data_IF_546574584447
#
_entry.id   IF_546574584447
#
_cell.length_a   1.000
_cell.length_b   1.000
_cell.length_c   1.000
_cell.angle_alpha   90.00
_cell.angle_beta   90.00
_cell.angle_gamma   90.00
#
_symmetry.space_group_name_H-M   'P 1'
#
loop_
_entity.id
_entity.type
_entity.pdbx_description
1 polymer ?
#
# COMPACT_ATOMS: atom_id res chain seq x y z
N UNK A 1 -13.28 0.36 2.75
CA UNK A 1 -12.03 1.26 3.17
C UNK A 1 -11.55 0.02 4.62
N UNK A 2 -11.92 -0.91 5.21
CA UNK A 2 -11.73 -1.74 5.91
C UNK A 2 -10.06 -3.03 5.41
N UNK A 3 -10.30 -3.18 4.49
CA UNK A 3 -10.61 -3.85 3.13
C UNK A 3 -8.94 -3.21 3.09
N UNK A 4 -8.67 -2.34 2.85
CA UNK A 4 -7.41 -1.80 1.97
C UNK A 4 -6.41 -1.09 3.19
N UNK A 5 -7.10 -0.62 4.28
CA UNK A 5 -6.98 -0.50 5.93
C UNK A 5 -5.82 -1.51 6.05
N UNK A 6 -6.80 -3.00 5.97
CA UNK A 6 -5.77 -4.31 6.51
C UNK A 6 -4.68 -4.53 5.23
N UNK A 7 -4.36 -4.33 3.96
CA UNK A 7 -3.68 -4.38 3.25
C UNK A 7 -2.38 -3.34 3.77
N UNK A 8 -2.75 -2.25 3.67
CA UNK A 8 -1.39 -1.60 4.12
C UNK A 8 -0.59 -1.92 5.65
N UNK A 9 -1.45 -2.39 6.16
CA UNK A 9 -0.86 -2.22 7.86
C UNK A 9 -0.01 -3.46 7.48
N UNK A 10 -0.50 -4.50 7.29
CA UNK A 10 0.03 -6.26 6.61
C UNK A 10 1.06 -5.91 5.81
N UNK A 11 1.32 -5.23 5.14
CA UNK A 11 2.40 -4.30 4.36
C UNK A 11 3.35 -4.23 4.89
N UNK A 12 3.21 -2.81 5.97
CA UNK A 12 3.97 -2.39 6.94
C UNK A 12 4.70 -3.74 7.94
N UNK A 13 3.92 -4.07 8.41
CA UNK A 13 4.20 -5.19 9.15
C UNK A 13 5.48 -6.36 8.77
N UNK A 14 4.70 -6.53 7.56
CA UNK A 14 6.04 -7.86 6.69
C UNK A 14 7.41 -7.03 6.26
N UNK A 15 7.03 -5.77 5.64
CA UNK A 15 8.08 -4.64 5.31
C UNK A 15 9.27 -4.52 6.73
N UNK A 16 8.95 -3.81 7.78
CA UNK A 16 9.18 -4.03 8.75
C UNK A 16 9.90 -5.54 9.26
N UNK A 17 9.12 -6.37 9.54
CA UNK A 17 9.69 -7.69 9.97
C UNK A 17 11.28 -8.49 8.91
N UNK A 18 11.15 -8.03 7.84
CA UNK A 18 11.96 -8.06 6.66
C UNK A 18 13.20 -6.95 7.30
N UNK A 19 12.69 -6.06 7.41
CA UNK A 19 14.11 -4.75 7.22
C UNK A 19 14.61 -5.37 8.83
N UNK A 20 14.08 -5.45 10.01
CA UNK A 20 14.68 -6.16 11.32
C UNK A 20 15.41 -7.64 11.45
N UNK A 21 15.06 -8.32 10.75
CA UNK A 21 15.63 -9.55 10.20
C UNK A 21 16.63 -9.53 9.35
N UNK A 22 16.86 -8.13 8.51
CA UNK A 22 18.36 -7.70 7.80
C UNK A 22 17.92 -8.69 6.16
N UNK A 23 16.61 -8.88 6.12
CA UNK A 23 15.91 -9.16 4.78
C UNK A 23 15.74 -8.35 3.58
N UNK A 24 16.18 -8.10 2.32
CA UNK A 24 15.49 -7.24 1.52
C UNK A 24 14.09 -7.62 0.98
N UNK A 25 13.20 -6.14 1.48
CA UNK A 25 12.32 -5.82 1.32
C UNK A 25 11.72 -6.44 -0.14
N UNK A 26 10.19 -7.34 -0.29
CA UNK A 26 9.67 -7.80 -1.45
C UNK A 26 9.02 -6.71 -2.01
N UNK A 27 9.83 -5.69 -3.35
CA UNK A 27 9.42 -5.16 -3.90
C UNK A 27 7.95 -5.70 -4.67
N UNK A 28 8.06 -6.96 -5.28
CA UNK A 28 6.42 -7.44 -5.37
C UNK A 28 5.21 -7.48 -4.63
N UNK A 29 5.42 -7.53 -3.53
CA UNK A 29 4.47 -7.50 -2.36
C UNK A 29 4.21 -6.08 -2.57
N UNK A 30 4.98 -5.42 -2.42
CA UNK A 30 4.94 -3.52 -2.75
C UNK A 30 3.82 -3.20 -3.84
N UNK A 31 4.76 -4.00 -5.21
CA UNK A 31 3.81 -3.39 -6.35
C UNK A 31 2.60 -3.97 -6.66
N UNK A 32 2.40 -5.35 -5.88
CA UNK A 32 0.95 -5.80 -5.78
C UNK A 32 -0.32 -5.00 -4.99
N UNK A 33 0.45 -4.32 -3.94
CA UNK A 33 -0.37 -3.29 -2.77
C UNK A 33 -0.94 -2.20 -3.36
N UNK A 34 0.23 -1.53 -4.42
CA UNK A 34 -0.05 -0.36 -5.10
C UNK A 34 -1.15 -0.45 -6.13
N UNK A 35 -1.41 -1.73 -6.79
CA UNK A 35 -1.95 -2.13 -8.03
C UNK A 35 -2.94 -2.30 -7.42
N UNK A 36 -3.78 -2.99 -6.35
CA UNK A 36 -4.71 -2.98 -5.90
C UNK A 36 -5.25 -2.11 -4.73
N UNK A 37 -4.53 -0.94 -4.32
CA UNK A 37 -4.91 0.66 -4.24
C UNK A 37 -5.40 1.15 -5.44
N UNK A 38 -4.53 1.13 -6.57
CA UNK A 38 -4.83 2.06 -7.75
C UNK A 38 -6.43 1.56 -8.40
N UNK A 39 -6.39 0.39 -8.59
CA UNK A 39 -8.03 -0.04 -8.92
C UNK A 39 -8.47 0.26 -8.18
N UNK A 40 -8.60 0.47 -7.04
CA UNK A 40 -9.85 0.94 -6.10
C UNK A 40 -10.12 2.69 -6.07
N UNK A 41 -8.86 3.28 -6.29
CA UNK A 41 -9.08 4.21 -6.66
C UNK A 41 -9.74 4.94 -8.03
N UNK A 42 -9.52 3.84 -9.15
CA UNK A 42 -10.13 4.06 -10.15
C UNK A 42 -11.44 3.78 -10.29
N UNK A 43 -11.84 2.67 -9.36
CA UNK A 43 -13.03 2.67 -9.44
C UNK A 43 -14.10 3.02 -8.22
N UNK A 44 -13.60 3.81 -7.35
CA UNK A 44 -14.18 5.09 -6.85
C UNK A 44 -14.28 6.53 -7.61
N UNK A 45 -13.68 6.81 -8.56
CA UNK A 45 -13.27 7.80 -9.51
C UNK A 45 -14.59 7.49 -10.55
N UNK A 46 -14.84 6.38 -10.93
CA UNK A 46 -15.51 5.82 -11.80
C UNK A 46 -17.12 6.13 -11.48
N UNK A 47 -17.44 5.74 -9.83
CA UNK A 47 -18.68 5.80 -9.53
C UNK A 47 -18.61 7.42 -8.47
N UNK A 48 -17.73 8.37 -8.82
CA UNK A 48 -17.69 9.65 -8.10
C UNK A 48 -18.30 9.21 -6.46
N UNK A 49 -17.24 8.50 -6.30
CA UNK A 49 -16.80 8.06 -4.57
C UNK A 49 -15.69 8.84 -4.28
N UNK A 50 -16.00 9.13 -2.91
CA UNK A 50 -14.52 10.13 -2.29
C UNK A 50 -13.08 8.83 -2.33
N UNK A 51 -12.20 9.62 -2.97
CA UNK A 51 -10.77 9.07 -2.88
C UNK A 51 -9.77 9.46 -1.86
N UNK A 52 -9.99 10.78 -0.56
CA UNK A 52 -9.40 10.73 -0.10
C UNK A 52 -8.07 10.05 0.84
N UNK A 53 -9.10 8.94 1.21
CA UNK A 53 -8.47 8.11 2.45
C UNK A 53 -7.99 7.01 1.28
N UNK A 54 -7.99 6.54 0.15
CA UNK A 54 -7.64 5.95 -0.70
C UNK A 54 -6.17 5.90 -1.59
N UNK A 55 -6.09 7.48 -1.80
CA UNK A 55 -5.01 8.70 -1.68
C UNK A 55 -3.99 8.76 -0.95
N UNK A 56 -4.45 9.08 0.45
CA UNK A 56 -3.53 8.91 1.58
C UNK A 56 -2.74 7.25 1.84
N UNK A 57 -3.69 6.23 1.55
CA UNK A 57 -2.77 4.89 1.86
C UNK A 57 -2.46 4.22 0.50
N UNK A 58 -2.23 5.07 0.05
CA UNK A 58 -1.42 5.46 -1.74
C UNK A 58 0.00 5.36 -1.16
N UNK A 59 -0.04 6.88 -0.59
CA UNK A 59 0.67 7.51 -0.15
C UNK A 59 2.04 6.68 0.85
N UNK A 60 1.38 6.38 1.33
CA UNK A 60 1.76 5.60 2.92
C UNK A 60 2.88 4.04 1.99
N UNK A 61 2.51 3.94 1.23
CA UNK A 61 2.61 2.66 0.49
C UNK A 61 3.82 3.17 -0.74
N UNK A 62 3.84 4.49 -1.10
CA UNK A 62 4.77 5.51 -1.33
C UNK A 62 6.18 5.27 -0.62
N UNK A 63 6.31 5.76 0.77
CA UNK A 63 6.85 5.71 1.32
C UNK A 63 7.52 4.86 1.80
N UNK A 64 6.94 3.41 2.07
CA UNK A 64 7.88 2.23 1.87
C UNK A 64 8.59 1.88 1.09
N UNK A 65 8.28 2.31 -0.18
CA UNK A 65 9.18 2.31 -1.30
C UNK A 65 10.37 3.02 -1.94
N UNK A 66 9.91 4.38 -1.35
CA UNK A 66 11.45 5.36 -1.48
C UNK A 66 12.37 5.18 -0.14
N UNK A 67 11.70 4.91 1.02
CA UNK A 67 12.51 4.92 2.04
C UNK A 67 13.34 4.20 2.92
N UNK A 68 12.34 3.04 2.65
CA UNK A 68 12.95 1.17 3.08
C UNK A 68 13.95 0.36 2.18
N UNK A 69 13.16 0.72 0.79
CA UNK A 69 13.63 0.44 -0.52
C UNK A 69 15.10 0.90 -1.03
#
# INVERSE_FOLDING_TARGET
MEKYNRIVIELYKKCFSDHINGKEIDENVVSEAQKELNFAIDKAKVHNEPTDELESLKEDINHLKYNLL
#
